data_IF_728785379166
#
_entry.id   IF_728785379166
#
_cell.length_a   1.000
_cell.length_b   1.000
_cell.length_c   1.000
_cell.angle_alpha   90.00
_cell.angle_beta   90.00
_cell.angle_gamma   90.00
#
_symmetry.space_group_name_H-M   'P 1'
#
loop_
_entity.id
_entity.type
_entity.pdbx_description
1 polymer ?
#
# COMPACT_ATOMS: atom_id res chain seq x y z
N UNK A 1 16.92 -5.27 -4.59
CA UNK A 1 15.14 -5.99 -4.87
C UNK A 1 14.56 -5.57 -3.84
N UNK A 2 13.45 -5.11 -3.83
CA UNK A 2 12.69 -4.71 -2.66
C UNK A 2 11.35 -5.42 -2.37
N UNK A 3 11.47 -5.65 -1.52
CA UNK A 3 10.14 -6.90 -1.09
C UNK A 3 9.20 -5.66 -0.22
N UNK A 4 7.61 -6.32 -0.23
CA UNK A 4 6.83 -5.57 0.50
C UNK A 4 6.15 -3.85 -0.18
N UNK A 5 6.48 -4.12 -1.61
CA UNK A 5 6.04 -2.61 -2.27
C UNK A 5 4.63 -2.76 -1.99
N UNK A 6 3.89 -2.99 -1.60
CA UNK A 6 2.43 -2.41 -1.60
C UNK A 6 2.20 -2.34 -0.20
N UNK A 7 3.24 -2.67 1.08
CA UNK A 7 3.01 -2.31 2.53
C UNK A 7 1.51 -3.41 2.90
N UNK A 8 1.74 -4.74 2.83
CA UNK A 8 0.91 -5.41 3.54
C UNK A 8 -0.64 -5.17 3.02
N UNK A 9 -0.82 -4.97 1.45
CA UNK A 9 -1.71 -4.31 0.99
C UNK A 9 -2.20 -2.32 1.06
N UNK A 10 -1.79 -1.68 2.38
CA UNK A 10 -2.10 -0.44 2.41
C UNK A 10 -2.27 0.11 1.00
N UNK A 11 -0.99 0.02 0.40
CA UNK A 11 -0.92 1.21 -1.08
C UNK A 11 -2.03 0.13 -2.17
N UNK A 12 -2.86 -0.56 -2.04
CA UNK A 12 -4.02 -0.91 -3.02
C UNK A 12 -4.82 0.01 -2.91
N UNK A 13 -5.12 1.12 -2.15
CA UNK A 13 -6.24 2.36 -2.04
C UNK A 13 -7.79 0.95 -1.62
N UNK A 14 -7.69 0.38 -1.20
CA UNK A 14 -8.73 -0.81 -0.96
C UNK A 14 -9.11 -0.41 0.61
N UNK A 15 -8.36 -0.17 1.47
CA UNK A 15 -8.62 -0.19 3.12
C UNK A 15 -9.25 1.35 3.05
N UNK A 16 -9.57 1.03 4.11
CA UNK A 16 -10.48 2.38 4.59
C UNK A 16 -10.35 2.57 6.19
N UNK A 17 -10.33 3.49 7.27
CA UNK A 17 -10.11 4.09 8.33
C UNK A 17 -11.02 2.99 9.39
N UNK A 18 -12.46 2.39 8.70
CA UNK A 18 -12.79 1.49 9.37
C UNK A 18 -12.88 0.07 9.21
N UNK A 19 -11.79 -0.49 8.60
CA UNK A 19 -11.33 -1.88 8.40
C UNK A 19 -10.33 -2.32 9.18
N UNK A 20 -11.65 -3.56 9.65
CA UNK A 20 -11.38 -4.41 10.92
C UNK A 20 -10.55 -5.39 10.48
N UNK A 21 -9.41 -6.46 11.41
CA UNK A 21 -8.66 -7.05 10.97
C UNK A 21 -8.31 -7.93 12.22
N UNK A 22 -8.85 -9.73 11.09
CA UNK A 22 -9.52 -10.35 12.24
C UNK A 22 -8.32 -11.29 12.62
N UNK A 23 -8.90 -12.13 13.87
CA UNK A 23 -7.79 -12.78 14.95
C UNK A 23 -7.00 -13.99 13.58
N UNK A 24 -6.10 -13.51 13.56
CA UNK A 24 -4.55 -14.54 13.62
C UNK A 24 -3.61 -13.58 12.25
N UNK A 25 -4.12 -12.67 11.67
CA UNK A 25 -3.98 -11.45 10.91
C UNK A 25 -2.48 -10.68 11.57
N UNK A 26 -1.79 -10.83 10.97
CA UNK A 26 -0.52 -9.96 11.06
C UNK A 26 -0.70 -8.46 11.16
N UNK A 27 -1.07 -7.83 10.14
CA UNK A 27 -1.54 -6.53 10.48
C UNK A 27 -1.74 -6.07 11.63
N UNK A 28 -2.89 -6.99 13.01
CA UNK A 28 -3.20 -6.55 14.23
C UNK A 28 -2.00 -6.55 14.95
N UNK A 29 -0.54 -6.84 14.97
CA UNK A 29 0.97 -6.26 15.98
C UNK A 29 1.37 -5.48 14.92
N UNK A 30 1.19 -5.04 13.65
CA UNK A 30 2.51 -4.38 13.12
C UNK A 30 1.91 -2.99 13.35
N UNK A 31 2.70 -2.11 13.37
CA UNK A 31 2.94 -1.17 13.59
C UNK A 31 2.15 0.17 13.10
N UNK A 32 2.30 -0.17 11.63
CA UNK A 32 1.66 0.68 10.47
C UNK A 32 0.24 0.13 10.57
N UNK A 33 -0.41 -0.62 11.43
CA UNK A 33 -1.57 -0.21 11.13
C UNK A 33 -2.16 -0.44 12.81
N UNK A 34 -1.75 0.30 13.68
CA UNK A 34 -1.55 0.26 15.21
C UNK A 34 -2.49 1.58 14.93
N UNK A 35 -3.32 2.41 16.25
CA UNK A 35 -4.69 3.37 15.96
C UNK A 35 -3.54 4.56 16.31
N UNK A 36 -3.93 5.28 15.72
CA UNK A 36 -3.35 6.19 15.37
C UNK A 36 -2.19 6.62 13.80
N UNK A 37 -1.73 5.44 13.69
CA UNK A 37 -0.73 5.21 12.64
C UNK A 37 -1.08 5.16 11.19
N UNK A 38 -2.36 4.19 11.82
CA UNK A 38 -3.00 3.48 10.54
C UNK A 38 -3.98 4.69 9.81
N UNK A 39 -5.10 5.78 10.42
CA UNK A 39 -5.40 6.19 10.34
C UNK A 39 -4.52 7.87 9.64
N UNK A 40 -3.80 7.52 9.88
CA UNK A 40 -2.52 8.62 8.76
C UNK A 40 -2.01 8.11 7.71
N UNK A 41 -2.09 6.62 7.99
CA UNK A 41 -1.36 5.93 6.66
C UNK A 41 -2.90 5.81 5.73
N UNK A 42 -3.80 5.42 5.80
CA UNK A 42 -4.94 5.71 5.13
C UNK A 42 -4.75 7.07 4.85
N UNK A 43 -5.09 8.23 5.29
CA UNK A 43 -5.37 9.00 4.77
C UNK A 43 -4.25 9.71 3.42
N UNK A 44 -2.97 9.27 3.92
CA UNK A 44 -1.74 9.51 2.75
C UNK A 44 -2.28 8.45 1.47
N UNK A 45 -2.50 7.24 1.82
CA UNK A 45 -3.09 6.79 0.45
C UNK A 45 -4.19 7.33 0.07
N UNK A 46 -4.90 8.40 0.32
CA UNK A 46 -6.35 8.65 -0.01
C UNK A 46 -5.85 10.24 -0.82
N UNK A 47 -4.47 11.05 -0.51
CA UNK A 47 -4.19 11.70 -0.97
C UNK A 47 -3.18 11.58 -2.19
N UNK A 48 -3.00 9.89 -2.50
CA UNK A 48 -2.32 9.19 -3.89
C UNK A 48 -3.43 9.29 -4.94
N UNK A 49 -4.57 9.12 -4.58
CA UNK A 49 -5.37 8.54 -5.67
C UNK A 49 -5.87 10.00 -6.57
N UNK A 50 -5.70 11.31 -6.34
CA UNK A 50 -5.76 12.16 -7.23
C UNK A 50 -4.54 12.23 -8.43
N UNK A 51 -3.49 11.81 -7.70
CA UNK A 51 -1.76 11.69 -8.35
C UNK A 51 -2.04 10.74 -9.84
N UNK A 52 -2.63 9.59 -8.96
CA UNK A 52 -2.75 8.40 -9.93
C UNK A 52 -3.93 8.62 -10.53
N UNK A 53 -4.83 9.27 -10.61
CA UNK A 53 -6.05 9.47 -11.51
C UNK A 53 -5.58 10.51 -12.53
N UNK A 54 -4.66 11.53 -12.38
CA UNK A 54 -3.68 12.52 -13.36
C UNK A 54 -3.16 11.35 -14.73
N UNK A 55 -2.94 10.51 -13.81
CA UNK A 55 -2.00 9.29 -14.98
C UNK A 55 -2.52 8.25 -15.67
N UNK A 56 -3.90 8.23 -15.74
CA UNK A 56 -5.23 7.26 -15.79
C UNK A 56 -4.81 5.94 -15.43
N UNK A 57 -4.67 5.91 -14.00
CA UNK A 57 -3.26 4.87 -12.84
C UNK A 57 -4.32 4.61 -11.86
N UNK A 58 -3.76 3.29 -11.22
CA UNK A 58 -4.64 2.84 -9.91
C UNK A 58 -3.18 3.37 -8.86
N UNK A 59 -3.48 3.41 -7.25
CA UNK A 59 -2.46 3.73 -6.60
C UNK A 59 -1.77 2.70 -6.31
N UNK A 60 -1.54 1.09 -6.88
CA UNK A 60 -1.07 0.21 -6.71
C UNK A 60 0.24 0.16 -7.66
N UNK A 61 -0.31 0.89 -8.77
CA UNK A 61 0.30 1.23 -10.12
C UNK A 61 1.29 2.36 -9.81
N UNK A 62 0.52 3.36 -9.14
CA UNK A 62 1.64 4.60 -8.93
C UNK A 62 2.47 3.90 -8.07
N UNK A 63 2.10 3.52 -6.75
CA UNK A 63 3.41 2.90 -5.63
C UNK A 63 4.39 2.07 -6.36
N UNK A 64 4.15 1.12 -7.27
CA UNK A 64 4.97 0.36 -7.98
C UNK A 64 6.46 1.23 -8.95
N UNK A 65 5.33 1.65 -9.66
CA UNK A 65 6.21 2.92 -10.58
C UNK A 65 7.13 3.94 -10.28
N UNK A 66 6.54 4.43 -8.54
CA UNK A 66 7.61 5.13 -7.90
C UNK A 66 8.95 4.34 -7.18
N UNK A 67 8.32 2.80 -6.67
CA UNK A 67 9.39 2.22 -6.32
C UNK A 67 10.42 1.89 -7.12
N UNK A 68 10.30 1.12 -8.17
CA UNK A 68 11.22 1.01 -9.56
C UNK A 68 11.93 2.38 -10.21
N UNK A 69 11.44 3.31 -9.91
CA UNK A 69 12.03 4.74 -10.47
C UNK A 69 13.09 5.44 -9.14
N UNK A 70 13.31 4.20 -8.00
CA UNK A 70 14.19 4.64 -7.40
C UNK A 70 15.76 4.03 -7.92
N UNK A 71 16.85 4.89 -7.94
CA UNK A 71 18.51 4.54 -8.01
C UNK A 71 18.63 3.35 -7.22
N UNK A 72 19.08 2.22 -7.57
CA UNK A 72 19.30 0.84 -6.92
C UNK A 72 18.35 -0.12 -7.48
N UNK A 73 17.02 0.37 -7.55
CA UNK A 73 15.74 -0.90 -7.62
C UNK A 73 15.71 -0.89 -8.54
N UNK A 74 16.45 -2.50 -9.36
CA UNK A 74 15.97 -3.00 -10.35
C UNK A 74 14.91 -3.87 -11.24
N UNK A 75 14.03 -4.48 -9.92
CA UNK A 75 12.77 -5.00 -9.62
C UNK A 75 12.36 -5.28 -8.60
N UNK A 76 11.15 -4.91 -8.27
CA UNK A 76 10.25 -5.19 -7.40
C UNK A 76 9.71 -6.62 -7.36
N UNK A 77 9.64 -6.91 -6.47
CA UNK A 77 8.25 -8.30 -5.93
C UNK A 77 6.98 -7.75 -5.17
N UNK A 78 6.10 -8.02 -6.52
CA UNK A 78 5.06 -7.70 -6.35
C UNK A 78 4.02 -8.98 -6.00
N UNK A 79 3.01 -9.49 -4.83
CA UNK A 79 2.90 -11.09 -4.77
C UNK A 79 0.99 -11.01 -5.35
N UNK A 80 0.80 -11.98 -5.55
CA UNK A 80 -0.74 -11.54 -6.27
C UNK A 80 -1.41 -13.26 -6.18
N UNK A 81 -2.73 -13.22 -5.56
CA UNK A 81 -3.05 -14.36 -5.82
C UNK A 81 -4.51 -13.93 -6.20
N UNK A 82 -5.38 -14.88 -6.89
CA UNK A 82 -6.60 -15.13 -7.58
C UNK A 82 -7.67 -15.91 -6.44
N UNK A 83 -8.94 -15.13 -6.33
CA UNK A 83 -9.76 -15.77 -5.61
C UNK A 83 -10.53 -16.55 -6.48
#
# INVERSE_FOLDING_TARGET
MPYSGLAQGLLTGTLSPDTKFVEGDERRTTVLFQPGTYERAVNAVDMLKPIAARYGKTVPQLAIQWLTSRPGVSSPLVGARTL
#
